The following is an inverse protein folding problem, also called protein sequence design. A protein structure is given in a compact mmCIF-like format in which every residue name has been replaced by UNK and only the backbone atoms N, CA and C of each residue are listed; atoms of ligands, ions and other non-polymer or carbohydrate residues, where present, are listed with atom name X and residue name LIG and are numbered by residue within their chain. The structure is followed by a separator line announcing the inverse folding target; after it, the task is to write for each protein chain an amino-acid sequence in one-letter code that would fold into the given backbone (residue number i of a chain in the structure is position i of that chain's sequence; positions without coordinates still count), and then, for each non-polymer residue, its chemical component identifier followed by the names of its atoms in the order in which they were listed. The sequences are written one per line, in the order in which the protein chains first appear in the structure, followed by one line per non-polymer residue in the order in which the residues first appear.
data_IF_962181135475
#
_entry.id   IF_962181135475
#
_cell.length_a   1.000
_cell.length_b   1.000
_cell.length_c   1.000
_cell.angle_alpha   90.00
_cell.angle_beta   90.00
_cell.angle_gamma   90.00
#
_symmetry.space_group_name_H-M   'P 1'
#
loop_
_entity.id
_entity.type
_entity.pdbx_description
1 polymer ?
#
# COMPACT_ATOMS: atom_id res chain seq x y z
N UNK A 1 -4.30 -32.05 19.58
CA UNK A 1 -2.99 -32.23 19.58
C UNK A 1 -2.46 -30.96 18.54
N UNK A 2 -3.77 -30.60 17.72
CA UNK A 2 -3.99 -29.71 16.36
C UNK A 2 -3.29 -28.33 16.88
N UNK A 3 -4.80 -27.98 17.69
CA UNK A 3 -4.95 -26.33 18.44
C UNK A 3 -3.65 -25.97 19.32
N UNK A 4 -3.12 -27.04 20.25
CA UNK A 4 -1.81 -26.62 20.66
C UNK A 4 -0.62 -26.42 19.79
N UNK A 5 -0.50 -27.43 18.54
CA UNK A 5 0.51 -26.88 17.53
C UNK A 5 0.49 -25.40 17.18
N UNK A 6 -0.95 -24.73 16.61
CA UNK A 6 -1.03 -23.50 16.65
C UNK A 6 -0.98 -22.55 17.16
N UNK A 7 -0.95 -22.92 18.43
CA UNK A 7 -1.11 -21.77 19.68
C UNK A 7 0.54 -21.69 19.71
N UNK A 8 1.35 -22.95 19.82
CA UNK A 8 2.78 -23.13 19.92
C UNK A 8 3.11 -22.22 18.67
N UNK A 9 2.83 -22.32 17.51
CA UNK A 9 3.33 -21.71 16.16
C UNK A 9 3.16 -20.18 16.36
N UNK A 10 1.87 -19.75 16.65
CA UNK A 10 1.74 -18.42 16.98
C UNK A 10 2.42 -17.55 18.06
N UNK A 11 3.13 -18.33 19.15
CA UNK A 11 3.54 -18.05 20.13
C UNK A 11 5.20 -17.35 19.56
N UNK A 12 5.93 -18.89 18.86
CA UNK A 12 7.08 -18.46 18.57
C UNK A 12 7.31 -17.19 17.39
N UNK A 13 6.64 -17.22 16.68
CA UNK A 13 6.04 -16.38 15.58
C UNK A 13 6.01 -14.81 16.08
N UNK A 14 5.22 -14.99 17.36
CA UNK A 14 5.26 -13.79 17.84
C UNK A 14 6.81 -12.98 18.66
N UNK A 15 7.45 -14.47 19.44
CA UNK A 15 8.40 -14.01 20.27
C UNK A 15 9.48 -13.77 19.28
N UNK A 16 9.70 -14.29 18.20
CA UNK A 16 10.47 -14.35 16.74
C UNK A 16 10.38 -12.72 16.54
N UNK A 17 9.08 -12.10 16.16
CA UNK A 17 8.90 -10.68 16.05
C UNK A 17 9.55 -9.80 16.93
N UNK A 18 9.07 -10.19 18.40
CA UNK A 18 9.46 -9.57 19.08
C UNK A 18 10.98 -9.45 19.60
N UNK A 19 11.79 -10.41 19.39
CA UNK A 19 12.95 -10.85 19.64
C UNK A 19 14.16 -9.84 18.37
N UNK A 20 13.37 -10.18 17.12
CA UNK A 20 13.67 -9.42 16.12
C UNK A 20 13.68 -7.88 15.65
N UNK A 21 12.23 -7.38 16.90
CA UNK A 21 11.78 -5.86 16.78
C UNK A 21 12.84 -5.66 17.95
N UNK A 22 13.31 -6.08 18.78
CA UNK A 22 14.67 -5.56 19.69
C UNK A 22 15.84 -5.74 19.43
N UNK A 23 16.26 -6.35 18.62
CA UNK A 23 17.40 -6.08 17.68
C UNK A 23 18.10 -5.77 16.95
N UNK A 24 17.32 -5.73 15.73
CA UNK A 24 17.22 -5.07 14.46
C UNK A 24 16.51 -3.99 14.45
N UNK A 25 15.32 -3.66 15.51
CA UNK A 25 14.39 -2.45 15.55
C UNK A 25 15.37 -0.57 15.18
N UNK A 26 16.67 -1.28 16.29
CA UNK A 26 17.27 -0.18 16.68
C UNK A 26 18.33 0.14 15.71
N UNK A 27 19.00 -1.08 15.02
CA UNK A 27 20.08 -1.00 14.02
C UNK A 27 19.30 -0.20 12.73
N UNK A 28 18.19 -0.90 12.52
CA UNK A 28 17.25 -0.43 11.26
C UNK A 28 16.95 1.54 11.67
N UNK A 29 16.63 1.93 12.68
CA UNK A 29 16.11 2.91 13.09
C UNK A 29 17.51 3.76 12.87
N UNK A 30 18.20 3.45 13.51
CA UNK A 30 19.68 4.28 13.24
C UNK A 30 20.41 4.12 11.82
N UNK A 31 20.33 3.08 11.42
CA UNK A 31 20.30 3.39 9.38
C UNK A 31 19.70 4.23 8.96
N UNK A 32 18.27 4.14 8.85
CA UNK A 32 17.51 5.77 8.26
C UNK A 32 17.29 6.43 8.95
N UNK A 33 17.96 6.94 10.30
CA UNK A 33 18.05 8.36 10.40
C UNK A 33 19.50 8.59 9.69
N UNK A 34 20.64 7.85 9.66
CA UNK A 34 21.77 8.32 9.03
C UNK A 34 21.44 8.33 7.15
N UNK A 35 20.66 7.81 6.82
CA UNK A 35 20.17 7.86 5.71
C UNK A 35 19.36 9.45 5.25
N UNK A 36 18.24 10.01 6.35
CA UNK A 36 17.97 10.79 6.10
C UNK A 36 18.43 11.96 6.79
N UNK A 37 19.84 12.05 7.56
CA UNK A 37 20.46 13.16 7.88
C UNK A 37 21.03 13.57 7.00
N UNK A 38 21.48 12.48 5.94
CA UNK A 38 22.26 13.33 4.70
C UNK A 38 21.09 13.77 3.33
N UNK A 39 19.96 13.51 3.70
CA UNK A 39 19.02 13.71 2.63
C UNK A 39 18.97 15.08 2.57
N UNK A 40 18.72 15.75 1.19
CA UNK A 40 18.80 17.39 1.08
C UNK A 40 17.64 17.98 1.06
N UNK A 41 17.11 19.07 0.53
CA UNK A 41 15.53 19.31 0.28
C UNK A 41 14.54 18.59 0.19
N UNK A 42 13.40 18.53 0.63
CA UNK A 42 12.85 17.13 0.62
C UNK A 42 12.15 17.87 -0.51
N UNK A 43 11.48 16.78 -1.14
CA UNK A 43 10.37 17.28 -2.79
C UNK A 43 9.19 18.61 -2.34
N UNK A 44 9.16 19.47 -3.36
CA UNK A 44 8.37 20.20 -3.27
C UNK A 44 6.92 20.61 -3.73
N UNK A 45 7.10 19.48 -4.91
CA UNK A 45 6.26 19.41 -5.20
C UNK A 45 4.36 18.65 -4.31
N UNK A 46 3.04 18.37 -4.65
CA UNK A 46 2.27 18.18 -4.09
C UNK A 46 2.15 16.94 -3.98
N UNK A 47 1.85 16.43 -2.97
CA UNK A 47 2.01 14.92 -1.74
C UNK A 47 0.40 14.87 -1.45
N UNK A 48 -0.02 13.75 -1.72
CA UNK A 48 -1.83 13.30 -0.98
C UNK A 48 -0.95 12.12 -0.19
N UNK A 49 -1.92 12.01 0.80
CA UNK A 49 -2.10 10.40 1.55
C UNK A 49 -3.46 10.04 1.13
N UNK A 50 -3.70 9.00 0.09
CA UNK A 50 -4.97 8.32 0.22
C UNK A 50 -5.07 7.05 0.08
N UNK A 51 -6.92 6.99 0.85
CA UNK A 51 -7.34 6.00 1.29
C UNK A 51 -8.67 5.94 0.99
N UNK A 52 -9.08 4.41 1.52
CA UNK A 52 -10.56 4.27 1.07
C UNK A 52 -11.19 3.59 2.95
N UNK A 53 -12.24 2.95 3.16
CA UNK A 53 -12.83 2.30 4.33
C UNK A 53 -13.92 1.62 3.74
N UNK A 54 -14.83 1.00 4.69
CA UNK A 54 -16.07 -0.04 5.05
C UNK A 54 -16.76 1.63 5.97
N UNK A 55 -18.04 1.16 5.31
CA UNK A 55 -19.45 1.66 6.23
C UNK A 55 -18.97 1.64 7.61
N UNK A 56 -19.42 0.94 7.86
CA UNK A 56 -18.30 0.07 9.60
C UNK A 56 -16.90 0.31 10.23
N UNK A 57 -16.64 1.17 9.30
CA UNK A 57 -15.16 1.54 9.73
C UNK A 57 -14.96 2.65 10.27
N UNK A 58 -16.21 3.30 9.20
CA UNK A 58 -15.74 5.06 8.70
C UNK A 58 -15.02 5.51 9.99
N UNK A 59 -16.04 5.45 11.56
CA UNK A 59 -16.28 6.01 12.25
C UNK A 59 -14.93 5.90 13.64
N UNK A 60 -13.62 4.83 12.59
CA UNK A 60 -12.59 4.24 12.96
C UNK A 60 -11.29 5.04 12.94
N UNK A 61 -11.38 6.03 11.74
CA UNK A 61 -10.19 6.18 10.79
C UNK A 61 -8.98 7.58 11.94
N UNK A 62 -9.66 8.16 12.83
CA UNK A 62 -8.68 8.92 13.48
C UNK A 62 -7.45 8.42 13.94
N UNK A 63 -6.99 7.36 14.65
CA UNK A 63 -5.95 6.80 14.59
C UNK A 63 -4.78 7.06 13.40
N UNK A 64 -5.45 6.61 12.38
CA UNK A 64 -4.90 6.46 11.19
C UNK A 64 -4.34 7.96 10.26
N UNK A 65 -5.83 8.66 10.63
CA UNK A 65 -5.22 10.10 10.12
C UNK A 65 -4.46 11.11 10.86
N UNK A 66 -4.60 10.71 12.25
CA UNK A 66 -3.63 10.82 13.31
C UNK A 66 -1.92 11.37 12.74
N UNK A 67 -2.07 9.33 12.78
CA UNK A 67 -0.39 8.76 12.38
C UNK A 67 -0.44 10.05 11.18
N UNK A 68 -0.83 9.83 10.32
CA UNK A 68 -0.57 10.81 8.45
C UNK A 68 0.23 12.52 9.11
N UNK A 69 -1.11 12.97 9.53
CA UNK A 69 -0.77 14.62 9.99
C UNK A 69 0.47 14.36 10.69
N UNK A 70 0.64 12.94 11.64
CA UNK A 70 2.13 13.75 12.93
C UNK A 70 3.18 13.25 12.15
N UNK A 71 3.43 12.84 10.95
CA UNK A 71 4.56 12.65 9.80
C UNK A 71 5.60 13.90 10.28
N UNK A 72 6.90 13.54 10.17
CA UNK A 72 7.87 14.34 9.88
C UNK A 72 8.12 15.39 8.86
N UNK A 73 7.04 15.12 7.71
CA UNK A 73 6.64 15.62 6.66
C UNK A 73 5.13 14.64 6.39
N UNK A 74 4.34 15.99 7.14
CA UNK A 74 3.02 15.23 6.58
C UNK A 74 2.70 15.63 5.21
N UNK A 75 2.00 15.15 4.66
CA UNK A 75 0.91 14.97 3.26
C UNK A 75 0.23 16.44 3.20
N UNK A 76 0.51 16.99 2.32
CA UNK A 76 -0.55 18.26 1.97
C UNK A 76 -1.96 18.40 2.34
N UNK A 77 -2.05 17.10 2.08
CA UNK A 77 -3.83 16.81 1.70
C UNK A 77 -3.99 15.49 2.19
N UNK A 78 -4.81 14.75 2.81
CA UNK A 78 -5.53 13.23 2.94
C UNK A 78 -6.73 12.94 2.70
N UNK A 79 -6.88 12.13 1.49
CA UNK A 79 -8.44 11.75 0.95
C UNK A 79 -8.74 10.67 1.31
N UNK A 80 -9.90 10.57 1.49
CA UNK A 80 -11.00 9.83 2.11
C UNK A 80 -11.48 9.21 1.03
N UNK A 81 -11.89 8.68 -0.24
CA UNK A 81 -12.45 7.94 -1.08
C UNK A 81 -13.34 7.65 -0.78
N UNK A 82 -14.34 7.74 -1.12
CA UNK A 82 -15.62 6.88 -0.34
C UNK A 82 -16.91 6.89 -1.82
N UNK A 83 -17.30 5.64 -2.10
CA UNK A 83 -18.02 5.23 -3.17
C UNK A 83 -19.80 5.64 -2.52
N UNK A 84 -20.64 6.11 -3.35
CA UNK A 84 -22.21 6.44 -2.98
C UNK A 84 -21.93 5.18 -2.22
N UNK A 85 -22.00 3.77 -2.94
CA UNK A 85 -22.74 2.43 -2.33
C UNK A 85 -21.38 1.66 -2.16
N UNK A 86 -21.73 0.87 -0.92
CA UNK A 86 -20.44 -0.32 -0.83
C UNK A 86 -21.12 -1.48 -1.16
N UNK A 87 -20.45 -2.07 -2.58
CA UNK A 87 -21.11 -3.20 -2.76
C UNK A 87 -20.52 -4.43 -1.79
N UNK A 88 -19.84 -4.44 -1.48
CA UNK A 88 -19.38 -4.90 -0.35
C UNK A 88 -20.31 -5.14 1.05
N UNK A 89 -20.68 -3.99 1.42
CA UNK A 89 -21.66 -4.27 2.72
C UNK A 89 -22.60 -4.20 2.64
N UNK A 90 -22.97 -3.30 0.93
CA UNK A 90 -24.50 -3.20 0.60
C UNK A 90 -25.23 -2.24 1.57
N UNK A 91 -24.76 -1.06 1.69
CA UNK A 91 -25.50 0.01 2.35
C UNK A 91 -24.53 1.20 2.35
N UNK A 92 -24.96 2.67 2.01
CA UNK A 92 -24.29 3.67 2.29
C UNK A 92 -23.62 4.45 3.14
N UNK A 93 -22.86 5.44 2.97
CA UNK A 93 -21.70 5.68 3.94
C UNK A 93 -22.78 6.64 4.63
N UNK A 94 -22.51 6.23 5.88
CA UNK A 94 -22.71 8.34 7.28
C UNK A 94 -21.23 8.56 7.28
N UNK A 95 -20.78 9.75 6.71
CA UNK A 95 -19.93 10.29 6.79
C UNK A 95 -19.60 11.12 8.35
N UNK A 96 -19.09 10.74 9.38
CA UNK A 96 -19.32 11.28 10.51
C UNK A 96 -18.14 13.30 10.25
N UNK A 97 -19.13 13.84 10.64
CA UNK A 97 -18.78 15.15 10.74
C UNK A 97 -17.36 15.76 11.41
N UNK A 98 -16.90 15.03 12.31
CA UNK A 98 -15.71 15.25 13.18
C UNK A 98 -14.76 15.03 11.56
N UNK A 99 -14.93 13.63 11.09
CA UNK A 99 -13.81 13.55 9.81
C UNK A 99 -13.65 14.58 8.99
N UNK A 100 -14.78 15.01 8.16
CA UNK A 100 -15.20 16.32 7.29
C UNK A 100 -14.38 17.90 7.79
N UNK A 101 -14.35 17.96 9.13
CA UNK A 101 -13.67 19.01 9.97
C UNK A 101 -12.54 18.95 10.26
N UNK A 102 -11.70 17.92 10.27
CA UNK A 102 -10.45 17.43 10.53
C UNK A 102 -9.80 18.47 9.11
N UNK A 103 -8.77 19.20 10.00
CA UNK A 103 -7.49 19.74 8.88
C UNK A 103 -7.02 18.78 7.79
N UNK A 104 -6.88 19.06 6.65
CA UNK A 104 -6.32 18.43 5.33
C UNK A 104 -6.83 17.43 5.07
N UNK A 105 -7.66 17.24 5.63
CA UNK A 105 -8.92 15.55 5.37
C UNK A 105 -9.51 16.35 4.79
N UNK A 106 -9.59 15.63 3.29
CA UNK A 106 -11.44 15.78 2.17
C UNK A 106 -11.64 14.42 1.99
N UNK A 107 -13.04 14.47 2.16
CA UNK A 107 -13.55 13.38 1.64
C UNK A 107 -13.93 13.27 -0.24
N UNK A 108 -13.41 12.17 -0.98
CA UNK A 108 -13.63 12.30 -2.16
C UNK A 108 -14.40 11.53 -2.43
N UNK A 109 -15.89 11.90 -3.06
CA UNK A 109 -17.23 10.98 -3.45
C UNK A 109 -16.98 10.58 -4.73
N UNK A 110 -17.04 9.29 -5.06
CA UNK A 110 -17.11 8.80 -6.01
C UNK A 110 -18.20 8.11 -6.47
N UNK A 111 -18.62 8.08 -7.65
CA UNK A 111 -20.39 7.16 -8.07
C UNK A 111 -20.18 5.55 -7.75
N UNK A 112 -18.70 5.31 -8.29
CA UNK A 112 -18.32 3.56 -8.59
C UNK A 112 -17.32 3.15 -7.30
N UNK A 113 -17.84 2.15 -6.88
CA UNK A 113 -17.37 1.30 -5.74
C UNK A 113 -16.36 0.01 -6.78
N UNK A 114 -14.68 0.51 -6.78
CA UNK A 114 -13.91 -0.45 -7.30
C UNK A 114 -13.15 -1.34 -6.03
N UNK A 115 -13.79 -1.55 -4.37
CA UNK A 115 -13.51 -2.34 -3.73
C UNK A 115 -12.76 -1.78 -3.08
N UNK A 116 -11.55 -2.15 -2.62
CA UNK A 116 -10.06 -1.82 -1.74
C UNK A 116 -9.17 -0.49 -3.18
N UNK A 117 -9.28 -0.69 -4.59
CA UNK A 117 -9.08 -0.02 -5.28
C UNK A 117 -9.47 1.57 -5.55
N UNK A 118 -10.68 1.75 -4.88
CA UNK A 118 -10.98 2.83 -4.34
C UNK A 118 -10.02 4.01 -3.43
N UNK A 119 -9.21 3.19 -2.64
CA UNK A 119 -8.00 4.21 -2.21
C UNK A 119 -7.44 5.04 -3.68
N UNK A 120 -7.27 4.40 -4.71
CA UNK A 120 -6.03 5.65 -5.86
C UNK A 120 -6.87 5.73 -6.96
N UNK A 121 -8.08 4.61 -7.71
CA UNK A 121 -8.77 4.62 -8.70
C UNK A 121 -9.40 6.47 -8.76
N UNK A 122 -9.84 6.80 -7.68
CA UNK A 122 -10.35 8.24 -7.91
C UNK A 122 -9.57 8.90 -7.86
N UNK A 123 -8.90 9.30 -6.89
CA UNK A 123 -7.92 10.23 -6.84
C UNK A 123 -6.79 10.30 -8.15
N UNK A 124 -6.25 9.20 -8.84
CA UNK A 124 -5.38 9.46 -9.78
C UNK A 124 -6.38 10.17 -11.11
N UNK A 125 -7.45 9.37 -11.49
CA UNK A 125 -8.70 10.10 -12.04
C UNK A 125 -8.66 11.62 -12.05
N UNK A 126 -8.62 12.10 -10.75
CA UNK A 126 -8.77 13.50 -10.46
C UNK A 126 -7.69 14.61 -11.00
N UNK A 127 -6.92 13.33 -10.55
CA UNK A 127 -5.15 14.38 -10.73
C UNK A 127 -4.73 14.38 -12.21
N UNK A 128 -5.43 13.61 -12.72
CA UNK A 128 -5.10 13.43 -13.89
C UNK A 128 -6.05 14.43 -15.34
N UNK A 129 -7.18 14.67 -14.45
CA UNK A 129 -8.22 15.65 -15.10
C UNK A 129 -7.70 16.83 -15.22
N UNK A 130 -6.98 17.25 -13.76
CA UNK A 130 -6.63 18.59 -13.57
C UNK A 130 -5.35 18.94 -13.92
N UNK A 131 -4.55 18.04 -14.74
CA UNK A 131 -3.29 18.20 -15.30
C UNK A 131 -1.82 18.20 -14.06
N UNK A 132 -2.43 17.34 -13.15
CA UNK A 132 -1.28 17.24 -11.94
C UNK A 132 -0.64 15.72 -12.23
N UNK A 133 -0.24 15.58 -13.17
CA UNK A 133 -0.65 13.72 -13.69
C UNK A 133 1.48 13.70 -12.26
N UNK A 134 1.82 14.67 -11.93
CA UNK A 134 3.18 14.64 -11.85
C UNK A 134 3.03 14.33 -9.26
N UNK A 135 1.95 14.61 -9.05
CA UNK A 135 1.49 14.58 -7.61
C UNK A 135 2.23 13.43 -6.79
N UNK A 136 2.49 13.23 -5.82
CA UNK A 136 2.63 12.36 -4.93
C UNK A 136 1.96 11.90 -4.84
N UNK A 137 1.53 10.35 -4.82
CA UNK A 137 0.25 9.31 -4.16
C UNK A 137 0.79 8.78 -2.88
N UNK A 138 0.53 9.14 -1.77
CA UNK A 138 0.67 7.78 -0.90
C UNK A 138 -0.04 7.16 -0.54
N UNK A 139 -0.36 5.77 -0.93
CA UNK A 139 -1.41 4.88 -0.81
C UNK A 139 -1.38 4.44 0.73
N UNK A 140 -2.32 4.77 1.04
CA UNK A 140 -2.81 4.04 2.89
C UNK A 140 -3.83 3.21 2.86
N UNK A 141 -3.79 2.04 4.04
CA UNK A 141 -5.02 1.16 4.50
C UNK A 141 -5.24 2.44 5.73
N UNK A 142 -7.01 2.14 6.11
CA UNK A 142 -7.48 2.56 7.08
C UNK A 142 -7.44 2.32 8.47
N UNK A 143 -6.47 1.02 8.45
CA UNK A 143 -6.70 0.37 9.58
C UNK A 143 -5.09 0.45 10.35
N UNK A 144 -4.57 1.77 10.03
CA UNK A 144 -2.58 1.28 10.04
C UNK A 144 -2.19 2.46 10.67
N UNK A 145 -1.57 2.46 11.74
CA UNK A 145 -0.49 3.29 12.08
C UNK A 145 0.79 3.47 11.74
N UNK A 146 1.04 4.30 10.73
CA UNK A 146 2.11 4.62 9.71
C UNK A 146 3.54 5.51 11.28
N UNK A 147 4.71 5.08 11.27
CA UNK A 147 6.13 5.60 11.63
C UNK A 147 6.13 7.10 10.97
N UNK A 148 6.78 7.88 12.10
CA UNK A 148 6.37 9.19 11.83
C UNK A 148 7.42 9.89 10.65
N UNK A 149 8.10 9.45 9.84
CA UNK A 149 9.57 9.04 9.04
C UNK A 149 9.01 8.40 7.71
N UNK A 150 7.28 7.20 7.39
CA UNK A 150 7.26 7.38 6.53
C UNK A 150 7.01 7.34 5.48
N UNK A 151 6.98 8.92 5.27
CA UNK A 151 6.28 9.94 4.03
C UNK A 151 7.92 10.52 3.79
N UNK A 152 8.49 10.89 4.52
CA UNK A 152 10.28 11.46 4.49
C UNK A 152 10.58 10.65 3.48
N UNK A 153 10.73 9.18 4.38
CA UNK A 153 11.69 8.06 3.78
C UNK A 153 11.05 7.60 2.31
N UNK A 154 9.74 7.66 1.79
CA UNK A 154 9.48 8.09 0.51
C UNK A 154 9.97 8.78 -0.09
N UNK A 155 9.92 10.07 0.51
CA UNK A 155 10.57 11.38 -0.57
C UNK A 155 12.09 10.99 -0.66
N UNK A 156 12.83 10.83 0.24
CA UNK A 156 14.08 10.80 0.14
C UNK A 156 14.04 9.42 -1.09
N UNK A 157 13.59 8.31 -1.13
CA UNK A 157 14.11 7.00 -2.69
C UNK A 157 13.50 7.75 -3.78
N UNK A 158 11.94 8.48 -3.73
CA UNK A 158 11.43 8.85 -4.51
C UNK A 158 12.93 10.30 -5.78
N UNK A 159 13.80 10.67 -5.02
CA UNK A 159 14.89 11.51 -5.56
C UNK A 159 15.73 10.71 -6.22
N UNK A 160 16.05 9.63 -6.03
CA UNK A 160 16.94 8.35 -6.91
C UNK A 160 16.21 7.66 -7.50
N UNK A 161 14.78 7.56 -7.98
CA UNK A 161 14.03 6.87 -8.60
C UNK A 161 13.09 7.51 -9.00
N UNK A 162 12.79 8.93 -9.18
CA UNK A 162 11.39 9.45 -9.63
C UNK A 162 10.42 8.88 -10.72
N UNK A 163 10.99 7.81 -11.50
CA UNK A 163 10.09 7.19 -12.32
C UNK A 163 9.55 6.01 -12.00
N UNK A 164 9.59 5.08 -10.95
CA UNK A 164 9.42 4.05 -9.92
C UNK A 164 8.22 4.28 -8.58
N UNK A 165 7.47 3.02 -9.06
CA UNK A 165 6.35 3.01 -7.70
C UNK A 165 7.53 2.67 -6.48
N UNK A 166 7.12 3.19 -5.80
CA UNK A 166 8.25 2.63 -4.25
C UNK A 166 7.08 2.02 -3.02
N UNK A 167 7.39 1.11 -2.30
CA UNK A 167 6.84 0.64 -1.49
C UNK A 167 7.62 -0.08 -0.22
N UNK A 168 6.76 -0.19 1.12
CA UNK A 168 7.69 -0.67 2.34
C UNK A 168 7.26 -2.18 2.61
N UNK A 169 6.46 -2.52 1.05
CA UNK A 169 6.12 -4.40 1.66
C UNK A 169 5.57 -4.62 0.05
N UNK A 170 6.57 -5.48 -0.71
CA UNK A 170 6.74 -5.76 -2.03
C UNK A 170 6.48 -7.56 -1.98
N UNK A 171 6.33 -8.07 -3.39
CA UNK A 171 6.48 -9.46 -3.11
C UNK A 171 7.01 -10.10 -5.15
N UNK A 172 7.01 -11.37 -4.96
CA UNK A 172 7.71 -11.81 -6.19
C UNK A 172 6.79 -12.59 -6.56
N UNK A 173 6.23 -12.21 -8.00
CA UNK A 173 5.40 -13.54 -8.42
C UNK A 173 6.11 -14.85 -9.07
N UNK A 174 5.71 -15.79 -8.29
CA UNK A 174 6.04 -17.59 -8.43
C UNK A 174 6.43 -17.74 -9.43
N UNK A 175 7.32 -18.22 -10.39
CA UNK A 175 7.40 -18.57 -11.86
C UNK A 175 6.19 -19.62 -12.70
N UNK A 176 5.20 -19.92 -12.11
CA UNK A 176 4.03 -20.96 -12.25
C UNK A 176 2.84 -19.71 -12.23
N UNK A 177 3.13 -18.86 -11.85
CA UNK A 177 2.12 -17.92 -11.56
C UNK A 177 1.00 -18.29 -10.65
N UNK A 178 1.51 -18.59 -9.33
CA UNK A 178 0.28 -19.39 -8.30
C UNK A 178 1.00 -18.48 -7.00
N UNK A 179 0.19 -17.92 -6.22
CA UNK A 179 0.33 -17.07 -5.01
C UNK A 179 0.48 -17.54 -4.04
N UNK A 180 1.03 -19.09 -4.00
CA UNK A 180 1.22 -19.71 -2.97
C UNK A 180 2.47 -19.21 -2.52
N UNK A 181 3.23 -18.96 -0.82
CA UNK A 181 3.97 -18.47 -0.06
C UNK A 181 5.29 -17.69 -0.95
N UNK A 182 4.36 -16.89 -1.64
CA UNK A 182 5.44 -16.02 -2.35
C UNK A 182 6.63 -15.33 -1.45
N UNK A 183 8.15 -14.90 -2.38
CA UNK A 183 8.64 -14.48 -1.59
C UNK A 183 8.27 -12.95 -1.10
N UNK A 184 8.60 -12.70 -0.20
CA UNK A 184 7.83 -10.67 0.60
C UNK A 184 9.09 -10.32 1.02
N UNK A 185 9.48 -9.32 0.61
CA UNK A 185 10.44 -7.87 0.79
C UNK A 185 9.81 -7.41 2.01
N UNK A 186 10.07 -6.66 3.09
CA UNK A 186 9.83 -5.90 3.77
C UNK A 186 10.64 -4.42 4.20
N UNK A 187 10.55 -3.03 4.34
CA UNK A 187 11.27 -1.83 4.58
C UNK A 187 12.36 -2.54 5.94
N UNK A 188 11.79 -2.83 6.79
CA UNK A 188 11.98 -3.18 8.44
C UNK A 188 13.74 -4.15 7.84
N UNK A 189 13.52 -5.35 7.11
CA UNK A 189 14.35 -6.25 6.73
C UNK A 189 15.21 -6.10 5.34
N UNK A 190 15.21 -5.10 4.17
CA UNK A 190 16.00 -4.17 3.55
C UNK A 190 17.25 -3.23 3.93
N UNK A 191 18.00 -3.14 3.56
CA UNK A 191 18.84 -2.46 3.68
C UNK A 191 19.23 -1.22 2.38
N UNK A 192 18.85 -1.45 1.21
CA UNK A 192 18.42 -0.64 -0.48
C UNK A 192 17.61 -1.42 -0.70
N UNK A 193 17.13 -0.32 -2.01
CA UNK A 193 15.93 -1.02 -2.77
C UNK A 193 15.81 -1.81 -3.22
N UNK A 194 14.81 -2.90 -3.35
CA UNK A 194 14.50 -4.68 -3.84
C UNK A 194 13.42 -4.33 -4.70
N UNK A 195 13.76 -4.63 -5.96
CA UNK A 195 12.92 -4.70 -6.75
C UNK A 195 12.08 -5.70 -6.32
N UNK A 196 10.62 -5.49 -6.96
CA UNK A 196 9.75 -6.75 -7.05
C UNK A 196 8.60 -6.54 -7.98
N UNK A 197 7.85 -7.92 -8.09
CA UNK A 197 6.81 -7.61 -9.16
C UNK A 197 5.63 -7.30 -8.63
N UNK A 198 5.35 -7.39 -7.12
CA UNK A 198 3.90 -6.62 -6.73
C UNK A 198 4.10 -5.72 -5.47
N UNK A 199 3.71 -4.77 -5.36
CA UNK A 199 3.63 -4.14 -4.35
C UNK A 199 2.32 -4.34 -3.33
N UNK A 200 2.53 -3.66 -2.11
CA UNK A 200 0.88 -4.43 -1.26
C UNK A 200 1.03 -3.22 -0.48
N UNK A 201 -0.48 -2.67 -0.87
CA UNK A 201 -1.09 -1.62 0.25
C UNK A 201 -1.01 -1.88 1.88
N UNK A 202 -1.10 -2.95 2.11
CA UNK A 202 -0.40 -3.45 3.93
C UNK A 202 0.13 -2.76 4.17
N UNK A 203 1.35 -2.09 4.01
CA UNK A 203 2.42 -1.50 4.41
C UNK A 203 2.59 -0.12 3.62
N UNK A 204 1.75 0.60 2.81
CA UNK A 204 1.90 2.06 1.87
C UNK A 204 2.82 1.81 0.47
N UNK A 205 2.49 2.05 -0.35
CA UNK A 205 2.88 2.65 -1.22
C UNK A 205 3.20 4.06 -1.94
N UNK A 206 4.12 4.58 -2.75
CA UNK A 206 4.10 5.70 -3.23
C UNK A 206 3.75 5.73 -4.76
N UNK A 207 3.10 6.97 -5.46
CA UNK A 207 2.58 6.43 -7.26
C UNK A 207 2.10 7.60 -7.38
N UNK A 208 2.47 7.84 -8.90
CA UNK A 208 2.36 8.78 -9.45
C UNK A 208 1.17 8.53 -10.58
N UNK A 209 0.20 9.85 -10.92
CA UNK A 209 -0.97 8.93 -11.51
C UNK A 209 -0.71 9.33 -12.76
N UNK A 210 0.85 9.94 -13.44
CA UNK A 210 1.20 9.40 -14.91
C UNK A 210 1.78 8.19 -14.94
N UNK A 211 1.64 7.50 -14.38
CA UNK A 211 2.19 5.94 -14.70
C UNK A 211 0.98 5.40 -14.72
N UNK A 212 -0.28 5.87 -14.71
CA UNK A 212 -1.47 4.93 -15.41
C UNK A 212 -2.56 5.57 -16.57
N UNK A 213 -2.92 4.72 -17.23
CA UNK A 213 -3.91 5.19 -18.40
C UNK A 213 -5.18 4.89 -17.79
N UNK A 214 -6.41 4.86 -18.93
CA UNK A 214 -7.68 4.33 -18.32
C UNK A 214 -7.87 2.29 -18.67
N UNK A 215 -7.25 2.14 -18.39
CA UNK A 215 -7.12 0.70 -18.63
C UNK A 215 -7.01 0.34 -17.12
N UNK A 216 -6.33 1.12 -15.95
CA UNK A 216 -6.40 1.03 -14.43
C UNK A 216 -7.63 0.70 -13.78
N UNK A 217 -9.02 1.64 -14.31
CA UNK A 217 -10.07 1.15 -13.87
C UNK A 217 -10.83 0.69 -15.30
N UNK A 218 -10.77 0.18 -15.71
CA UNK A 218 -11.69 -0.74 -16.71
C UNK A 218 -11.33 -2.20 -16.56
N UNK A 219 -12.50 -2.78 -15.91
CA UNK A 219 -12.79 -4.04 -15.35
C UNK A 219 -13.54 -4.76 -15.95
N UNK A 220 -14.07 -4.43 -17.13
CA UNK A 220 -15.01 -5.37 -18.26
C UNK A 220 -14.38 -6.41 -18.17
N UNK A 221 -13.48 -6.79 -18.32
CA UNK A 221 -13.05 -8.27 -19.03
C UNK A 221 -11.86 -8.87 -18.00
N UNK A 222 -11.87 -8.16 -16.77
CA UNK A 222 -11.66 -8.81 -15.86
C UNK A 222 -12.54 -9.93 -14.98
N UNK A 223 -11.09 -10.78 -14.14
CA UNK A 223 -11.91 -11.84 -13.41
C UNK A 223 -12.59 -10.76 -12.85
N UNK A 224 -14.04 -11.79 -11.85
CA UNK A 224 -14.62 -11.55 -10.82
C UNK A 224 -13.81 -11.13 -9.47
N UNK A 225 -12.51 -12.07 -8.96
CA UNK A 225 -11.47 -11.58 -7.95
C UNK A 225 -10.98 -10.53 -7.74
N UNK A 226 -10.74 -9.48 -9.20
CA UNK A 226 -9.90 -8.25 -9.66
C UNK A 226 -10.69 -7.38 -8.65
N UNK A 227 -12.03 -7.04 -8.36
CA UNK A 227 -12.45 -6.22 -7.30
C UNK A 227 -12.20 -6.43 -5.99
N UNK A 228 -11.31 -7.57 -5.59
CA UNK A 228 -10.97 -7.64 -4.20
C UNK A 228 -9.00 -7.72 -4.30
N UNK A 229 -8.43 -7.62 -4.73
CA UNK A 229 -7.45 -8.22 -5.45
C UNK A 229 -6.91 -6.57 -6.17
N UNK A 230 -6.90 -5.74 -5.36
CA UNK A 230 -6.08 -4.28 -5.47
C UNK A 230 -4.98 -4.16 -5.76
N UNK A 231 -3.84 -5.31 -5.11
CA UNK A 231 -2.17 -4.89 -4.73
C UNK A 231 -1.63 -5.52 -6.07
N UNK A 232 -2.36 -6.74 -6.80
CA UNK A 232 -1.93 -7.52 -7.80
C UNK A 232 -2.37 -6.50 -9.26
N UNK A 233 -4.03 -6.13 -8.74
CA UNK A 233 -4.03 -4.95 -9.82
C UNK A 233 -3.63 -3.80 -10.55
N UNK A 234 -3.09 -2.83 -9.44
CA UNK A 234 -2.34 -2.04 -9.82
C UNK A 234 -0.38 -2.28 -10.16
N UNK A 235 -0.56 -3.42 -9.70
CA UNK A 235 1.06 -4.16 -10.01
C UNK A 235 1.03 -3.87 -11.76
N UNK A 236 0.20 -5.21 -12.07
CA UNK A 236 -0.01 -5.71 -13.29
C UNK A 236 -0.11 -4.12 -14.12
N UNK A 237 -1.04 -3.65 -14.01
CA UNK A 237 -0.85 -1.85 -14.62
C UNK A 237 0.44 -1.04 -14.66
N UNK A 238 1.01 -1.05 -13.75
CA UNK A 238 2.64 -0.83 -13.65
C UNK A 238 3.15 -1.22 -14.55
N UNK A 239 3.53 -2.74 -14.41
CA UNK A 239 4.37 -3.33 -15.60
C UNK A 239 4.30 -2.76 -16.81
N UNK A 240 2.62 -3.01 -17.46
CA UNK A 240 1.48 -2.76 -18.43
C UNK A 240 2.79 -1.61 -18.94
N UNK A 241 2.94 -0.54 -18.33
CA UNK A 241 3.63 1.07 -18.25
C UNK A 241 4.93 0.83 -17.89
N UNK A 242 5.40 -0.11 -18.00
CA UNK A 242 6.85 0.15 -17.67
C UNK A 242 7.61 0.38 -16.73
N UNK A 243 6.99 0.87 -15.54
CA UNK A 243 7.23 0.90 -14.55
C UNK A 243 7.64 0.06 -13.39
N UNK A 244 8.89 0.78 -13.27
CA UNK A 244 9.34 -0.40 -12.03
C UNK A 244 8.92 -0.03 -10.39
N UNK A 245 9.35 -1.14 -9.62
CA UNK A 245 8.65 -1.45 -8.60
C UNK A 245 9.43 -1.78 -7.41
N UNK A 246 9.70 -1.03 -6.45
CA UNK A 246 10.89 -1.06 -5.52
C UNK A 246 10.23 -1.37 -3.63
N UNK A 247 10.74 -1.97 -3.17
CA UNK A 247 10.72 -2.83 -1.72
C UNK A 247 11.81 -1.22 -1.51
N UNK A 248 11.52 -0.13 -0.38
CA UNK A 248 12.57 0.60 -0.12
C UNK A 248 12.73 0.52 1.63
N UNK A 249 13.93 0.47 2.04
CA UNK A 249 14.29 0.71 3.37
C UNK A 249 13.13 1.43 4.56
N UNK A 250 12.79 1.14 5.30
CA UNK A 250 12.26 1.88 6.28
C UNK A 250 12.46 1.67 8.06
N UNK A 251 12.19 2.76 8.81
CA UNK A 251 12.68 2.23 9.92
C UNK A 251 11.86 1.47 11.03
N UNK A 252 10.82 1.52 10.76
CA UNK A 252 9.70 0.63 11.58
C UNK A 252 8.57 -0.55 10.55
N UNK A 253 8.48 -1.28 11.72
CA UNK A 253 6.52 -1.61 10.84
C UNK A 253 5.94 -1.00 11.32
N UNK A 254 4.50 -0.92 10.32
CA UNK A 254 3.35 -0.68 10.72
C UNK A 254 2.55 -1.07 11.53
N UNK A 255 2.03 -0.59 12.64
CA UNK A 255 0.94 -1.30 13.70
C UNK A 255 -0.21 -1.28 12.90
N UNK A 256 -0.87 -2.60 13.27
CA UNK A 256 -2.81 -2.57 12.80
C UNK A 256 -3.09 -1.31 14.03
N UNK A 257 -4.02 -0.47 13.78
CA UNK A 257 -5.13 -0.36 14.46
C UNK A 257 -5.59 -1.60 15.25
N UNK A 258 -6.36 -1.79 16.66
CA UNK A 258 -7.32 -2.75 17.00
C UNK A 258 -8.48 -2.37 16.69
N UNK A 259 -9.21 -3.80 15.62
CA UNK A 259 -10.16 -3.62 14.81
C UNK A 259 -10.99 -3.97 16.41
N UNK A 260 -11.87 -3.09 16.42
CA UNK A 260 -13.62 -3.81 17.09
C UNK A 260 -13.91 -4.96 16.99
N UNK A 261 -14.32 -6.17 17.68
CA UNK A 261 -14.68 -7.02 17.59
C UNK A 261 -16.20 -7.17 16.57
N UNK A 262 -16.24 -7.83 15.46
CA UNK A 262 -17.07 -7.48 14.88
C UNK A 262 -17.02 -6.79 13.32
N UNK A 263 -15.88 -5.95 13.02
CA UNK A 263 -15.96 -5.53 11.74
C UNK A 263 -15.65 -6.38 10.76
N UNK A 264 -15.85 -6.37 9.65
CA UNK A 264 -15.87 -6.59 8.43
C UNK A 264 -14.01 -6.79 7.67
N UNK A 265 -13.15 -7.93 8.37
CA UNK A 265 -11.66 -7.97 7.14
C UNK A 265 -12.12 -7.73 5.82
N UNK A 266 -10.65 -7.29 5.44
CA UNK A 266 -10.52 -7.25 3.84
C UNK A 266 -10.34 -9.23 3.51
N UNK A 267 -9.94 -9.92 4.42
CA UNK A 267 -9.62 -11.28 3.82
C UNK A 267 -10.98 -12.18 3.50
N UNK A 268 -12.15 -11.57 4.01
CA UNK A 268 -13.13 -11.86 3.35
C UNK A 268 -13.59 -11.93 1.84
N UNK A 269 -12.43 -12.60 1.00
CA UNK A 269 -12.16 -12.63 -0.18
C UNK A 269 -13.02 -14.19 -0.65
N UNK A 270 -14.01 -14.01 -1.57
CA UNK A 270 -14.84 -15.25 -2.09
C UNK A 270 -13.81 -16.66 -2.66
N UNK A 271 -13.91 -17.45 -2.53
CA UNK A 271 -12.81 -18.22 -2.62
C UNK A 271 -11.38 -18.38 -2.60
N UNK A 272 -10.90 -17.47 -1.02
CA UNK A 272 -9.92 -17.69 -0.27
C UNK A 272 -9.04 -16.56 -1.39
N UNK A 273 -8.04 -15.79 -0.67
CA UNK A 273 -6.83 -14.68 -1.11
C UNK A 273 -6.02 -15.52 -2.01
N UNK A 274 -5.39 -17.04 -1.45
CA UNK A 274 -4.18 -17.30 -2.58
C UNK A 274 -5.15 -17.48 -3.91
N UNK A 275 -6.42 -17.77 -3.76
CA UNK A 275 -6.84 -18.26 -5.50
C UNK A 275 -7.08 -17.13 -5.83
N UNK A 276 -7.63 -16.28 -5.23
CA UNK A 276 -7.73 -15.00 -5.72
C UNK A 276 -6.78 -14.00 -6.54
N UNK A 277 -5.96 -13.82 -6.07
CA UNK A 277 -4.51 -13.38 -6.20
C UNK A 277 -4.07 -14.32 -7.35
N UNK A 278 -3.88 -15.70 -7.61
CA UNK A 278 -3.64 -16.40 -8.57
C UNK A 278 -4.36 -16.59 -9.53
N UNK A 279 -5.70 -15.93 -9.67
CA UNK A 279 -6.34 -15.92 -10.94
C UNK A 279 -6.63 -14.31 -11.32
N UNK A 280 -5.96 -13.47 -10.56
CA UNK A 280 -5.50 -12.16 -11.61
C UNK A 280 -4.40 -12.17 -12.00
N UNK A 281 -3.42 -12.87 -11.62
CA UNK A 281 -1.93 -13.04 -12.00
C UNK A 281 -1.98 -13.86 -12.99
N UNK A 282 -2.87 -14.90 -12.85
CA UNK A 282 -3.09 -15.35 -14.67
C UNK A 282 -3.35 -14.53 -15.30
N UNK A 283 -4.58 -14.26 -15.40
CA UNK A 283 -5.34 -13.10 -16.62
C UNK A 283 -4.07 -12.04 -16.90
N UNK A 284 -3.42 -11.02 -15.88
CA UNK A 284 -2.26 -10.81 -16.65
C UNK A 284 -0.87 -11.13 -16.42
N UNK A 285 -0.67 -12.69 -17.23
CA UNK A 285 0.72 -13.67 -17.22
C UNK A 285 1.04 -13.10 -18.47
N UNK A 286 1.16 -12.16 -19.35
CA UNK A 286 1.95 -11.90 -20.48
C UNK A 286 2.28 -10.05 -20.15
N UNK A 287 1.78 -9.40 -18.64
CA UNK A 287 2.60 -8.28 -18.61
C UNK A 287 3.92 -8.62 -17.86
N UNK A 288 3.60 -9.59 -16.65
CA UNK A 288 4.66 -9.84 -15.79
C UNK A 288 6.16 -10.42 -16.61
N UNK A 289 6.90 -9.35 -16.22
CA UNK A 289 8.50 -9.43 -16.63
C UNK A 289 9.47 -9.95 -15.64
N UNK A 290 9.91 -11.28 -15.79
CA UNK A 290 10.83 -11.50 -15.20
C UNK A 290 12.09 -11.12 -14.81
N UNK A 291 12.18 -10.88 -12.88
CA UNK A 291 12.87 -10.57 -12.40
C UNK A 291 14.55 -11.26 -12.85
N UNK A 292 15.17 -10.83 -13.61
CA UNK A 292 16.30 -12.15 -13.74
C UNK A 292 17.11 -11.87 -12.24
N UNK A 293 17.39 -13.38 -11.78
CA UNK A 293 17.99 -13.56 -11.10
C UNK A 293 19.78 -12.92 -11.06
N UNK A 294 19.64 -12.01 -10.48
CA UNK A 294 21.40 -11.73 -10.86
C UNK A 294 21.41 -9.93 -11.68
N UNK A 295 21.23 -8.64 -10.84
CA UNK A 295 21.81 -7.81 -10.79
C UNK A 295 22.30 -7.28 -9.33
N UNK A 296 22.82 -7.76 -8.92
CA UNK A 296 23.71 -6.99 -7.60
C UNK A 296 24.18 -5.57 -8.56
N UNK A 297 23.46 -4.48 -7.66
CA UNK A 297 23.65 -3.22 -8.35
C UNK A 297 24.96 -3.25 -8.16
N UNK A 298 25.50 -2.74 -9.60
CA UNK A 298 26.78 -1.66 -9.92
C UNK A 298 25.90 -0.36 -9.31
N UNK A 299 25.69 0.80 -9.17
CA UNK A 299 25.39 2.13 -9.10
C UNK A 299 26.49 2.30 -9.70
N UNK A 300 27.25 3.28 -10.78
CA UNK A 300 28.12 4.21 -10.90
C UNK A 300 28.15 5.47 -10.11
#
# INVERSE_FOLDING_TARGET
MARFLVVLVGTLTALGEFLYSLLWGRRQKRFISQVLSKAGPLHSGRVIASLTTLPDRIGNLEPTIRSLLGQTRPPDEIVVAIPQFSIRQKVTYTIPSDLERTPRVRILRCEKDWGPATKFIPIIQEELEADRDRTLIMVVDDDRIYPRDALEIFLHYHKQRPDAALCFRGGLIPRNLVWFLPKIFRASQVREMKRVSVITGTASYLIQPRFFDSALWDYSNAPASAFYVDDIWISAHLDRRGIEKFVVPGSKMMRSVRAQSGTMTLYHVPKGVTRANTEVIKFFRDTWKPLSSGTSNQIP
#
